data_IF_638916810295
#
_entry.id   IF_638916810295
#
_cell.length_a   1.000
_cell.length_b   1.000
_cell.length_c   1.000
_cell.angle_alpha   90.00
_cell.angle_beta   90.00
_cell.angle_gamma   90.00
#
_symmetry.space_group_name_H-M   'P 1'
#
loop_
_entity.id
_entity.type
_entity.pdbx_description
1 polymer ?
#
# COMPACT_ATOMS: atom_id res chain seq x y z
N UNK A 1 24.36 -9.87 4.74
CA UNK A 1 22.66 -9.59 4.20
C UNK A 1 21.97 -10.71 4.05
N UNK A 2 20.68 -10.70 4.41
CA UNK A 2 20.02 -12.30 4.11
C UNK A 2 19.87 -12.58 2.28
N UNK A 3 20.62 -13.39 2.04
CA UNK A 3 20.29 -13.52 0.24
C UNK A 3 18.65 -13.95 0.18
N UNK A 4 17.51 -13.59 -0.34
CA UNK A 4 16.48 -13.89 -0.89
C UNK A 4 16.58 -14.87 -1.93
N UNK A 5 15.89 -16.01 -1.79
CA UNK A 5 15.83 -16.80 -2.80
C UNK A 5 14.75 -17.79 -3.15
N UNK A 6 14.71 -17.98 -4.66
CA UNK A 6 13.25 -19.25 -5.00
C UNK A 6 13.89 -20.15 -6.02
N UNK A 7 13.03 -21.31 -5.86
CA UNK A 7 13.97 -22.56 -6.97
C UNK A 7 12.56 -22.60 -7.53
N UNK A 8 12.52 -22.53 -8.74
CA UNK A 8 11.94 -23.06 -9.78
C UNK A 8 12.20 -24.06 -10.88
N UNK A 9 11.89 -24.81 -10.86
CA UNK A 9 12.47 -26.73 -11.30
C UNK A 9 13.95 -26.34 -11.06
N UNK A 10 15.09 -26.25 -11.47
CA UNK A 10 16.17 -26.74 -11.67
C UNK A 10 16.90 -25.56 -11.50
N UNK A 11 16.35 -24.35 -11.89
CA UNK A 11 16.43 -22.78 -11.77
C UNK A 11 15.97 -21.80 -10.48
N UNK A 12 17.55 -21.88 -9.94
CA UNK A 12 17.72 -20.97 -8.79
C UNK A 12 17.72 -19.17 -8.74
N UNK A 13 16.37 -18.35 -8.76
CA UNK A 13 16.71 -17.14 -8.56
C UNK A 13 16.96 -16.15 -7.26
N UNK A 14 17.64 -15.64 -7.64
CA UNK A 14 18.13 -14.76 -6.47
C UNK A 14 18.17 -13.43 -6.30
N UNK A 15 17.61 -12.76 -5.34
CA UNK A 15 17.51 -11.11 -5.00
C UNK A 15 18.43 -10.25 -4.07
N UNK A 16 19.07 -9.64 -3.89
CA UNK A 16 20.01 -9.29 -3.47
C UNK A 16 19.92 -8.60 -2.26
N UNK A 17 18.56 -8.58 -1.84
CA UNK A 17 18.72 -7.41 -0.58
C UNK A 17 17.04 -7.63 -0.82
N UNK A 18 16.01 -6.99 0.07
CA UNK A 18 14.60 -6.86 0.20
C UNK A 18 14.12 -5.34 -0.65
N UNK A 19 15.20 -4.51 -0.66
CA UNK A 19 14.49 -3.56 -2.25
C UNK A 19 14.29 -4.11 -3.49
N UNK A 20 15.57 -5.06 -3.80
CA UNK A 20 15.36 -5.47 -5.14
C UNK A 20 14.40 -6.82 -5.30
N UNK A 21 14.29 -7.28 -3.91
CA UNK A 21 12.81 -8.09 -4.03
C UNK A 21 11.55 -7.82 -4.45
N UNK A 22 11.23 -6.70 -3.40
CA UNK A 22 10.33 -5.80 -3.37
C UNK A 22 10.03 -5.11 -4.87
N UNK A 23 11.05 -4.75 -5.53
CA UNK A 23 10.81 -4.17 -6.99
C UNK A 23 10.02 -5.22 -7.82
N UNK A 24 11.12 -5.90 -7.62
CA UNK A 24 11.16 -7.40 -8.87
C UNK A 24 9.68 -8.24 -8.63
N UNK A 25 9.20 -8.46 -7.11
CA UNK A 25 7.48 -8.58 -7.23
C UNK A 25 6.21 -8.25 -7.61
N UNK A 26 6.29 -6.66 -7.99
CA UNK A 26 5.85 -5.95 -8.55
C UNK A 26 4.87 -6.28 -10.27
N UNK A 27 3.92 -5.92 -9.89
CA UNK A 27 3.18 -6.17 -11.24
C UNK A 27 4.11 -5.10 -12.46
N UNK A 28 4.54 -5.65 -13.38
CA UNK A 28 4.80 -4.95 -14.69
C UNK A 28 4.34 -3.47 -14.85
N UNK A 29 5.41 -2.53 -14.84
CA UNK A 29 4.81 -1.23 -14.67
C UNK A 29 5.97 -0.34 -15.50
N UNK A 30 5.54 1.06 -16.20
CA UNK A 30 6.69 1.24 -17.29
C UNK A 30 7.56 1.88 -16.25
N UNK A 31 7.68 2.80 -15.27
CA UNK A 31 8.23 3.69 -14.24
C UNK A 31 9.33 2.24 -13.49
N UNK A 32 8.77 1.24 -12.93
CA UNK A 32 10.05 0.22 -12.99
C UNK A 32 10.58 0.06 -14.22
N UNK A 33 10.21 -0.27 -15.16
CA UNK A 33 11.43 -0.97 -16.38
C UNK A 33 12.83 0.09 -16.97
N UNK A 34 12.09 1.36 -16.61
CA UNK A 34 12.92 2.65 -16.98
C UNK A 34 13.70 3.23 -15.63
N UNK A 35 12.97 2.86 -14.43
CA UNK A 35 13.89 3.27 -13.48
C UNK A 35 15.03 1.76 -13.25
N UNK A 36 15.21 0.97 -13.95
CA UNK A 36 16.15 -1.00 -13.98
C UNK A 36 16.13 -1.32 -13.14
N UNK A 37 14.06 -1.79 -12.23
CA UNK A 37 14.57 -2.21 -10.95
C UNK A 37 13.42 -3.49 -11.43
N UNK A 38 12.48 -3.06 -12.47
CA UNK A 38 11.76 -4.14 -12.94
C UNK A 38 12.08 -6.10 -13.13
N UNK A 39 11.14 -6.60 -12.75
CA UNK A 39 11.54 -7.90 -13.05
C UNK A 39 11.87 -8.18 -14.62
N UNK A 40 12.72 -8.96 -15.00
CA UNK A 40 13.21 -9.43 -16.45
C UNK A 40 12.36 -9.97 -17.15
N UNK A 41 11.57 -10.99 -16.67
CA UNK A 41 10.42 -11.66 -17.27
C UNK A 41 9.37 -11.99 -16.39
N UNK A 42 8.45 -12.64 -17.11
CA UNK A 42 7.17 -13.08 -16.24
C UNK A 42 7.36 -14.43 -14.47
N UNK A 43 8.60 -15.12 -15.19
CA UNK A 43 9.13 -15.76 -14.54
C UNK A 43 9.69 -15.69 -13.35
N UNK A 44 11.00 -14.69 -12.98
CA UNK A 44 11.73 -13.73 -12.07
C UNK A 44 10.56 -13.49 -11.54
N UNK A 45 9.20 -12.67 -11.98
CA UNK A 45 8.80 -12.02 -10.97
C UNK A 45 7.71 -12.91 -10.01
N UNK A 46 7.03 -13.72 -10.49
CA UNK A 46 6.40 -15.16 -9.86
C UNK A 46 7.60 -15.62 -8.41
N UNK A 47 8.75 -15.95 -9.18
CA UNK A 47 9.86 -16.46 -8.43
C UNK A 47 10.42 -15.52 -7.24
N UNK A 48 10.06 -13.60 -7.36
CA UNK A 48 9.88 -12.69 -6.78
C UNK A 48 8.86 -12.99 -5.75
N UNK A 49 7.60 -12.70 -6.03
CA UNK A 49 6.52 -13.33 -5.21
C UNK A 49 6.73 -14.04 -4.28
N UNK A 50 6.77 -15.31 -4.76
CA UNK A 50 7.24 -16.63 -4.34
C UNK A 50 8.26 -16.39 -2.95
N UNK A 51 9.49 -15.96 -3.29
CA UNK A 51 10.52 -15.56 -2.18
C UNK A 51 9.94 -14.30 -1.53
N UNK A 52 9.14 -13.46 -1.79
CA UNK A 52 8.85 -12.54 -1.21
C UNK A 52 7.11 -12.90 -0.03
N UNK A 53 6.85 -14.00 -0.39
CA UNK A 53 5.84 -14.57 0.52
C UNK A 53 6.34 -15.41 1.49
N UNK A 54 7.73 -15.69 1.33
CA UNK A 54 8.42 -16.14 2.76
C UNK A 54 9.04 -15.20 4.06
N UNK A 55 9.03 -14.23 3.24
CA UNK A 55 9.53 -12.94 3.88
C UNK A 55 8.87 -12.93 5.49
N UNK A 56 9.54 -13.10 6.81
CA UNK A 56 9.09 -12.70 8.18
C UNK A 56 8.45 -11.32 7.93
N UNK A 57 6.78 -11.27 8.66
CA UNK A 57 6.65 -10.07 9.01
C UNK A 57 7.95 -8.58 9.56
N UNK A 58 8.13 -9.30 10.61
CA UNK A 58 9.49 -8.74 11.52
C UNK A 58 10.68 -8.51 10.91
N UNK A 59 10.69 -8.90 9.35
CA UNK A 59 11.73 -8.56 8.89
C UNK A 59 11.97 -6.91 8.63
N UNK A 60 10.79 -6.77 8.35
CA UNK A 60 10.80 -5.21 7.85
C UNK A 60 11.08 -4.17 8.71
N UNK A 61 11.12 -4.39 10.01
CA UNK A 61 11.36 -3.70 11.09
C UNK A 61 12.75 -3.32 11.26
N UNK A 62 13.82 -4.48 10.79
CA UNK A 62 15.52 -4.54 10.65
C UNK A 62 15.92 -4.38 9.63
N UNK A 63 15.49 -4.59 8.11
CA UNK A 63 16.18 -4.33 7.06
C UNK A 63 15.10 -3.03 6.06
N UNK A 64 15.42 -1.99 6.48
CA UNK A 64 14.44 -0.88 6.28
C UNK A 64 14.95 -0.84 3.99
N UNK A 65 13.82 -0.52 3.45
CA UNK A 65 14.56 0.46 2.30
C UNK A 65 14.98 1.28 1.95
N UNK A 66 15.04 2.46 2.69
CA UNK A 66 16.18 3.37 2.68
C UNK A 66 16.29 3.12 4.47
N UNK A 67 18.23 3.44 4.46
CA UNK A 67 18.62 3.21 5.62
C UNK A 67 18.10 4.28 7.54
N UNK A 68 17.47 4.17 8.00
CA UNK A 68 17.64 4.97 9.44
C UNK A 68 17.90 5.92 9.48
N UNK A 69 19.48 6.12 9.54
CA UNK A 69 20.16 7.23 9.63
C UNK A 69 20.25 7.89 8.62
N UNK A 70 19.46 7.70 7.41
CA UNK A 70 19.53 8.34 6.21
C UNK A 70 18.86 9.13 5.77
N UNK A 71 17.67 8.72 6.71
CA UNK A 71 15.91 9.44 5.82
C UNK A 71 14.42 9.11 7.16
N UNK A 72 14.48 10.48 7.07
CA UNK A 72 13.42 10.94 8.08
C UNK A 72 12.37 10.13 8.24
N UNK A 73 12.08 9.82 6.93
CA UNK A 73 10.21 9.35 6.73
C UNK A 73 10.35 7.86 7.08
N UNK A 74 11.62 6.87 7.33
CA UNK A 74 12.12 5.84 7.80
C UNK A 74 12.10 5.86 9.49
N UNK A 75 12.59 7.12 9.89
CA UNK A 75 12.53 7.13 11.49
C UNK A 75 10.89 6.94 11.53
N UNK A 76 10.24 8.44 11.18
CA UNK A 76 9.00 8.49 11.65
C UNK A 76 8.17 7.01 11.26
N UNK A 77 8.28 6.30 10.16
CA UNK A 77 7.87 4.91 10.41
C UNK A 77 8.35 4.22 11.01
N UNK A 78 9.74 4.01 11.71
CA UNK A 78 9.98 2.97 12.97
C UNK A 78 9.43 3.35 14.05
N UNK A 79 9.85 4.48 14.57
CA UNK A 79 9.69 5.34 15.89
C UNK A 79 8.10 5.15 16.04
N UNK A 80 7.22 5.44 15.09
CA UNK A 80 5.53 5.66 15.51
C UNK A 80 5.23 3.78 15.53
N UNK A 81 6.10 3.02 15.00
CA UNK A 81 5.39 1.52 15.12
C UNK A 81 5.27 1.36 15.95
N UNK A 82 3.73 0.76 16.92
CA UNK A 82 3.19 0.19 18.00
C UNK A 82 3.51 -1.78 17.52
N UNK A 83 4.28 -2.26 18.79
CA UNK A 83 5.03 -3.15 18.98
C UNK A 83 3.80 -3.98 19.67
N UNK A 84 2.75 -3.46 20.43
CA UNK A 84 1.51 -4.53 21.05
C UNK A 84 0.71 -4.63 20.31
N UNK A 85 0.14 -3.43 19.50
CA UNK A 85 -0.42 -3.71 18.12
C UNK A 85 0.06 -4.43 16.97
N UNK A 86 1.32 -4.60 16.96
CA UNK A 86 2.07 -5.95 15.93
C UNK A 86 2.16 -7.31 16.56
N UNK A 87 1.71 -7.39 17.80
CA UNK A 87 2.08 -8.95 18.18
C UNK A 87 1.14 -9.98 17.51
N UNK A 88 -0.52 -9.83 16.87
CA UNK A 88 -1.06 -10.84 16.75
C UNK A 88 -0.87 -11.21 15.18
N UNK A 89 0.13 -10.53 13.87
CA UNK A 89 0.50 -11.04 13.58
C UNK A 89 2.16 -10.98 13.06
N UNK A 90 3.33 -11.06 14.53
CA UNK A 90 4.34 -10.44 14.32
C UNK A 90 5.12 -12.01 13.69
N UNK A 91 4.35 -12.98 14.15
CA UNK A 91 4.93 -14.25 13.29
C UNK A 91 4.78 -15.08 12.33
N UNK A 92 3.89 -13.86 11.54
CA UNK A 92 3.25 -14.89 10.07
C UNK A 92 4.48 -13.87 9.50
N UNK A 93 4.84 -14.87 8.31
CA UNK A 93 5.39 -14.43 6.82
C UNK A 93 4.54 -13.47 6.15
N UNK A 94 4.78 -12.80 4.84
CA UNK A 94 4.24 -12.00 4.18
C UNK A 94 3.24 -13.35 3.57
N UNK A 95 3.18 -13.84 2.96
CA UNK A 95 2.24 -15.03 2.62
C UNK A 95 0.86 -15.14 3.60
N UNK A 96 1.33 -15.85 4.63
CA UNK A 96 0.51 -15.90 6.00
C UNK A 96 -0.12 -14.76 6.48
N UNK A 97 0.25 -13.70 5.97
CA UNK A 97 -0.28 -12.75 6.21
C UNK A 97 -1.65 -12.34 5.48
N UNK A 98 -1.28 -12.07 4.19
CA UNK A 98 -2.31 -12.29 3.09
C UNK A 98 -3.34 -12.74 3.37
N UNK A 99 -3.07 -14.50 4.08
CA UNK A 99 -3.94 -15.58 4.07
C UNK A 99 -4.91 -14.74 5.20
N UNK A 100 -4.40 -14.14 6.12
CA UNK A 100 -4.58 -13.96 7.41
C UNK A 100 -5.76 -13.17 7.30
N UNK A 101 -5.49 -11.69 6.33
CA UNK A 101 -6.42 -10.80 5.95
C UNK A 101 -7.65 -11.22 5.16
N UNK A 102 -7.70 -11.82 4.59
CA UNK A 102 -8.14 -12.99 3.50
C UNK A 102 -9.30 -13.32 4.13
N UNK A 103 -9.18 -14.00 5.51
CA UNK A 103 -9.89 -14.87 6.84
C UNK A 103 -10.88 -13.94 7.10
N UNK A 104 -12.04 -14.24 7.55
CA UNK A 104 -13.19 -13.93 8.97
C UNK A 104 -12.32 -13.19 10.44
N UNK A 105 -10.85 -13.70 10.35
CA UNK A 105 -10.40 -12.71 12.14
C UNK A 105 -10.01 -11.23 11.63
N UNK A 106 -9.81 -10.88 10.39
CA UNK A 106 -9.53 -9.63 10.02
C UNK A 106 -10.69 -8.27 9.88
N UNK A 107 -11.02 -8.55 10.79
CA UNK A 107 -12.43 -7.65 11.04
C UNK A 107 -11.92 -6.25 10.82
N UNK A 108 -12.74 -5.43 10.73
CA UNK A 108 -12.80 -4.02 10.70
C UNK A 108 -12.25 -2.87 12.17
N UNK A 109 -12.02 -3.75 12.92
CA UNK A 109 -12.15 -3.88 14.18
C UNK A 109 -10.71 -3.98 14.62
N UNK A 110 -10.55 -5.56 14.05
CA UNK A 110 -9.22 -6.18 14.46
C UNK A 110 -8.22 -5.33 13.85
N UNK A 111 -8.78 -5.33 12.24
CA UNK A 111 -7.59 -4.02 11.03
C UNK A 111 -7.39 -2.51 11.84
N UNK A 112 -8.71 -1.98 12.51
CA UNK A 112 -8.06 -0.56 12.97
C UNK A 112 -6.95 -1.10 13.78
N UNK A 113 -6.81 -1.84 15.32
CA UNK A 113 -6.33 -1.91 15.84
C UNK A 113 -4.57 -2.41 15.87
N UNK A 114 -4.66 -3.27 14.77
CA UNK A 114 -3.35 -3.53 13.89
C UNK A 114 -2.55 -2.47 13.20
N UNK A 115 -3.02 -1.55 12.83
CA UNK A 115 -2.72 -0.69 11.45
C UNK A 115 -1.70 0.27 12.03
N UNK A 116 -1.48 0.27 13.47
CA UNK A 116 -0.45 1.25 13.88
C UNK A 116 0.97 0.20 14.22
N UNK A 117 0.49 -1.26 14.15
CA UNK A 117 1.71 -2.12 14.00
C UNK A 117 2.25 -2.42 12.65
N UNK A 118 1.77 -2.05 11.33
CA UNK A 118 2.02 -2.37 10.39
C UNK A 118 3.18 -1.09 9.33
N UNK A 119 3.97 -1.86 8.90
CA UNK A 119 4.89 -0.72 8.25
C UNK A 119 4.49 -0.69 7.02
N UNK A 120 4.62 0.81 6.18
CA UNK A 120 4.18 0.78 4.84
C UNK A 120 5.09 -0.15 4.31
N UNK A 121 6.32 -0.92 4.16
CA UNK A 121 6.88 -1.48 3.25
C UNK A 121 6.35 -2.85 4.14
N UNK A 122 5.67 -3.50 4.95
CA UNK A 122 4.92 -4.65 5.10
C UNK A 122 3.53 -4.97 4.03
N UNK A 123 2.74 -3.66 4.10
CA UNK A 123 1.25 -3.15 3.51
C UNK A 123 1.76 -3.66 1.67
N UNK A 124 2.78 -2.98 0.95
CA UNK A 124 3.63 -2.92 -0.20
C UNK A 124 3.93 -4.52 -0.07
N UNK A 125 4.51 -4.80 0.57
CA UNK A 125 4.83 -6.38 0.22
C UNK A 125 3.65 -7.05 0.04
N UNK A 126 3.01 -6.92 1.39
CA UNK A 126 1.38 -8.34 1.11
C UNK A 126 0.69 -7.40 -0.38
N UNK A 127 0.44 -6.25 -0.50
CA UNK A 127 -0.15 -6.58 -1.94
C UNK A 127 0.55 -6.70 -3.08
N UNK A 128 1.81 -6.95 -3.20
CA UNK A 128 2.10 -7.28 -4.58
C UNK A 128 2.40 -8.77 -4.73
N UNK A 129 1.75 -9.40 -3.80
CA UNK A 129 1.20 -10.68 -4.07
C UNK A 129 -0.22 -11.21 -3.59
N UNK A 130 -0.89 -10.14 -3.53
CA UNK A 130 -2.22 -10.33 -4.28
C UNK A 130 -2.93 -9.96 -5.44
N UNK A 131 -4.21 -10.75 -5.89
CA UNK A 131 -4.94 -10.85 -6.37
C UNK A 131 -5.67 -9.65 -6.79
N UNK A 132 -6.55 -8.70 -7.56
CA UNK A 132 -7.06 -7.59 -7.80
C UNK A 132 -8.10 -8.08 -7.09
N UNK A 133 -8.94 -9.15 -7.19
CA UNK A 133 -9.87 -9.57 -5.80
C UNK A 133 -9.77 -9.79 -4.30
N UNK A 134 -8.43 -10.25 -4.13
CA UNK A 134 -7.78 -9.85 -3.00
C UNK A 134 -7.30 -8.43 -2.21
N UNK A 135 -7.22 -7.20 -3.57
CA UNK A 135 -6.92 -6.22 -2.90
C UNK A 135 -8.43 -5.87 -2.40
N UNK A 136 -9.47 -6.07 -3.24
CA UNK A 136 -10.67 -5.29 -3.70
C UNK A 136 -11.25 -6.08 -1.65
N UNK A 137 -11.08 -7.28 -1.79
CA UNK A 137 -11.90 -8.33 -0.71
C UNK A 137 -11.66 -7.07 0.54
N UNK A 138 -9.90 -7.31 0.89
CA UNK A 138 -9.10 -6.87 2.12
C UNK A 138 -9.35 -5.11 2.26
N UNK A 139 -9.34 -4.34 1.26
CA UNK A 139 -9.90 -2.84 1.37
C UNK A 139 -11.28 -2.79 2.07
N UNK A 140 -12.02 -3.38 1.61
CA UNK A 140 -12.99 -3.62 2.02
C UNK A 140 -13.31 -3.80 3.64
N UNK A 141 -12.93 -4.66 4.02
CA UNK A 141 -12.71 -4.80 5.81
C UNK A 141 -12.12 -2.95 6.05
N UNK A 142 -10.96 -2.59 5.69
CA UNK A 142 -10.11 -1.23 6.05
C UNK A 142 -11.16 0.10 5.88
N UNK A 143 -11.60 -0.06 7.09
CA UNK A 143 -12.62 1.30 7.32
C UNK A 143 -12.02 2.60 8.11
N UNK A 144 -11.90 3.55 6.99
CA UNK A 144 -11.12 4.73 7.89
C UNK A 144 -12.02 5.88 7.55
N UNK A 145 -12.32 5.96 8.55
CA UNK A 145 -13.56 7.39 9.00
C UNK A 145 -12.79 8.75 9.62
N UNK A 146 -12.77 9.63 8.52
CA UNK A 146 -12.00 11.02 9.24
C UNK A 146 -12.92 12.07 9.14
N UNK A 147 -12.85 12.98 9.65
CA UNK A 147 -14.14 14.08 10.07
C UNK A 147 -13.42 15.38 9.89
N UNK A 148 -13.47 16.73 9.32
CA UNK A 148 -13.54 18.29 9.65
C UNK A 148 -15.24 19.02 9.30
N UNK A 149 -15.49 19.61 8.32
CA UNK A 149 -16.49 20.01 8.56
C UNK A 149 -17.53 19.17 8.08
N UNK A 150 -17.13 17.79 6.78
CA UNK A 150 -17.50 16.71 7.03
C UNK A 150 -17.22 15.61 7.52
N UNK A 151 -17.80 14.53 7.59
CA UNK A 151 -17.53 12.83 7.74
C UNK A 151 -17.20 12.10 6.38
N UNK A 152 -16.18 11.81 6.18
CA UNK A 152 -15.59 10.61 4.96
C UNK A 152 -15.50 9.71 5.45
N UNK A 153 -16.04 8.60 4.55
CA UNK A 153 -15.37 7.51 4.79
C UNK A 153 -16.61 6.05 5.47
N UNK A 154 -17.49 6.75 5.81
CA UNK A 154 -19.18 6.12 6.27
C UNK A 154 -19.01 4.90 4.99
N UNK A 155 -19.92 3.84 5.59
CA UNK A 155 -20.75 3.11 4.98
C UNK A 155 -21.68 3.36 3.72
N UNK A 156 -21.64 3.08 2.69
CA UNK A 156 -22.95 3.32 1.63
C UNK A 156 -22.62 4.97 1.22
N UNK A 157 -21.79 5.73 1.13
CA UNK A 157 -21.14 6.59 0.79
C UNK A 157 -19.91 6.61 -0.02
N UNK A 158 -20.05 7.86 -1.07
CA UNK A 158 -18.98 7.77 -1.72
C UNK A 158 -18.98 9.48 -1.86
N UNK A 159 -17.54 9.40 -1.44
CA UNK A 159 -17.59 11.48 -1.61
C UNK A 159 -16.08 11.88 -2.79
N UNK A 160 -16.88 12.71 -3.51
CA UNK A 160 -16.14 13.46 -4.54
C UNK A 160 -15.45 14.65 -4.04
N UNK A 161 -14.24 15.21 -4.80
CA UNK A 161 -13.57 16.26 -4.83
C UNK A 161 -14.25 17.01 -6.11
N UNK A 162 -14.51 18.45 -5.63
CA UNK A 162 -14.89 19.64 -6.43
C UNK A 162 -13.24 20.17 -6.58
N UNK A 163 -12.53 20.06 -8.39
CA UNK A 163 -11.62 20.77 -8.37
C UNK A 163 -11.74 21.41 -9.73
N UNK A 164 -12.04 22.57 -9.79
CA UNK A 164 -12.34 23.27 -11.01
C UNK A 164 -11.06 24.02 -11.09
N UNK A 165 -10.09 23.34 -12.18
CA UNK A 165 -9.02 23.66 -12.62
C UNK A 165 -9.43 24.61 -14.06
N UNK A 166 -9.36 26.12 -13.71
CA UNK A 166 -9.47 26.75 -15.75
C UNK A 166 -8.15 26.65 -16.34
N UNK A 167 -7.54 26.86 -17.30
CA UNK A 167 -6.57 26.39 -18.14
C UNK A 167 -5.67 28.06 -17.52
N UNK A 168 -6.44 29.35 -17.37
CA UNK A 168 -5.81 30.45 -17.19
C UNK A 168 -5.87 31.18 -15.23
N UNK A 169 -6.96 30.49 -14.69
CA UNK A 169 -7.71 30.53 -13.36
C UNK A 169 -7.86 31.57 -13.39
N UNK A 170 -9.42 31.87 -14.52
CA UNK A 170 -9.99 33.06 -14.87
C UNK A 170 -11.14 32.89 -13.74
N UNK A 171 -11.04 33.43 -12.85
CA UNK A 171 -12.56 33.79 -11.89
C UNK A 171 -13.65 33.29 -12.54
N UNK A 172 -14.18 33.74 -13.94
CA UNK A 172 -15.32 33.43 -13.71
C UNK A 172 -15.81 31.77 -14.75
N UNK A 173 -14.62 31.61 -14.84
CA UNK A 173 -14.41 29.91 -15.05
C UNK A 173 -14.44 29.10 -14.44
N UNK A 174 -13.45 29.59 -13.72
CA UNK A 174 -13.57 28.59 -12.19
C UNK A 174 -15.07 28.56 -11.43
N UNK A 175 -15.51 30.01 -11.21
CA UNK A 175 -16.58 30.04 -10.91
C UNK A 175 -17.67 28.93 -11.45
N UNK A 176 -18.13 29.48 -12.54
CA UNK A 176 -18.90 28.26 -13.88
C UNK A 176 -18.69 26.55 -13.16
N UNK A 177 -17.55 26.22 -13.13
CA UNK A 177 -17.36 24.67 -12.64
C UNK A 177 -17.45 24.46 -11.24
N UNK A 178 -17.32 25.62 -10.29
CA UNK A 178 -17.80 25.09 -9.23
C UNK A 178 -19.54 24.69 -9.26
N UNK A 179 -20.30 26.01 -9.89
CA UNK A 179 -21.76 25.92 -10.07
C UNK A 179 -22.16 24.81 -10.60
N UNK A 180 -21.38 24.49 -11.83
CA UNK A 180 -21.75 22.63 -12.36
C UNK A 180 -21.84 21.85 -11.09
N UNK A 181 -20.17 21.33 -10.98
CA UNK A 181 -20.16 20.64 -9.91
C UNK A 181 -21.07 20.53 -8.40
N UNK A 182 -21.13 21.85 -7.98
CA UNK A 182 -22.45 21.38 -7.06
C UNK A 182 -23.77 21.03 -7.00
N UNK A 183 -24.45 21.32 -8.16
CA UNK A 183 -25.71 20.72 -9.13
C UNK A 183 -25.36 19.80 -9.32
N UNK A 184 -24.40 18.53 -9.65
CA UNK A 184 -23.86 17.51 -9.39
C UNK A 184 -23.96 16.47 -7.52
N UNK A 185 -23.69 17.53 -6.98
CA UNK A 185 -23.53 16.94 -5.67
C UNK A 185 -21.89 16.45 -5.33
N UNK A 186 -20.98 17.22 -5.96
CA UNK A 186 -19.75 17.09 -5.67
C UNK A 186 -19.17 18.19 -5.08
N UNK A 187 -18.02 17.89 -4.04
CA UNK A 187 -17.51 18.72 -3.36
C UNK A 187 -17.74 18.66 -1.78
N UNK A 188 -18.43 17.24 -1.31
CA UNK A 188 -18.23 17.11 -0.25
C UNK A 188 -17.13 16.31 0.15
N UNK A 189 -16.12 16.04 -0.27
CA UNK A 189 -14.88 15.41 0.05
C UNK A 189 -14.28 17.14 0.03
N UNK A 190 -14.05 17.54 -0.72
CA UNK A 190 -13.39 19.25 -0.55
C UNK A 190 -13.69 20.12 -2.03
N UNK A 191 -13.69 21.27 -2.13
CA UNK A 191 -14.04 22.36 -2.97
C UNK A 191 -12.38 22.53 -3.07
N UNK A 192 -11.50 22.77 -4.20
CA UNK A 192 -10.08 23.08 -3.90
C UNK A 192 -9.53 23.24 -5.39
N UNK A 193 -8.72 24.23 -6.01
CA UNK A 193 -8.35 24.67 -7.18
C UNK A 193 -6.80 23.78 -6.75
N UNK A 194 -6.06 23.44 -7.89
CA UNK A 194 -4.75 23.26 -7.81
C UNK A 194 -3.74 24.37 -8.67
#
# INVERSE_FOLDING_TARGET
MPMYSHTVDHKVYRFQDLRDLLAKASPARSGDYLAGVAAADYEERVAAQMALAEVPLAQFLSETVIPYEQDEVTRLIIDRHDAEAFQPVAHLTVGDFRNWLLSDLATEATLARLAPGLTPEMAAAVSKIMRIQDLILVAKKCRVVTAFRTTVGLPGRLSTRLQPNHPTDDPAGVSASVVDGLMYGNGDAVIGIN
#
